data_IF_260412183049
#
_entry.id   IF_260412183049
#
_cell.length_a   1.000
_cell.length_b   1.000
_cell.length_c   1.000
_cell.angle_alpha   90.00
_cell.angle_beta   90.00
_cell.angle_gamma   90.00
#
_symmetry.space_group_name_H-M   'P 1'
#
loop_
_entity.id
_entity.type
_entity.pdbx_description
1 polymer ?
#
# COMPACT_ATOMS: atom_id res chain seq x y z
N UNK A 1 13.96 -19.04 1.34
CA UNK A 1 14.03 -20.59 0.78
C UNK A 1 15.69 -20.38 1.14
N UNK A 2 16.24 -21.11 1.61
CA UNK A 2 17.32 -21.48 1.81
C UNK A 2 17.85 -23.14 1.96
N UNK A 3 19.03 -23.46 2.44
CA UNK A 3 19.09 -25.15 2.25
C UNK A 3 18.59 -25.30 3.58
N UNK A 4 18.16 -25.11 4.65
CA UNK A 4 17.49 -25.54 5.81
C UNK A 4 15.63 -25.64 5.44
N UNK A 5 15.41 -25.71 4.22
CA UNK A 5 14.18 -26.12 4.32
C UNK A 5 13.61 -25.36 4.50
N UNK A 6 13.19 -24.06 4.44
CA UNK A 6 12.66 -22.82 5.07
C UNK A 6 11.48 -22.50 3.59
N UNK A 7 10.39 -22.08 3.73
CA UNK A 7 9.59 -22.03 2.39
C UNK A 7 9.94 -20.76 1.77
N UNK A 8 10.26 -21.28 0.49
CA UNK A 8 10.57 -20.19 -0.15
C UNK A 8 9.12 -18.64 -0.32
N UNK A 9 9.66 -17.71 -0.23
CA UNK A 9 8.76 -17.02 0.01
C UNK A 9 8.41 -16.67 -1.55
N UNK A 10 7.02 -17.41 -1.47
CA UNK A 10 6.13 -17.62 -2.42
C UNK A 10 4.94 -17.12 -2.51
N UNK A 11 4.57 -16.18 -2.78
CA UNK A 11 2.89 -15.41 -2.32
C UNK A 11 2.50 -16.35 -1.11
N UNK A 12 3.12 -15.88 0.23
CA UNK A 12 2.40 -15.56 1.46
C UNK A 12 1.10 -15.74 1.23
N UNK A 13 -0.16 -16.32 1.97
CA UNK A 13 -1.16 -15.85 2.27
C UNK A 13 -1.53 -14.32 3.20
N UNK A 14 -2.51 -13.77 1.88
CA UNK A 14 -2.84 -12.31 2.41
C UNK A 14 -3.16 -12.42 3.66
N UNK A 15 -2.38 -11.49 5.01
CA UNK A 15 -3.65 -11.56 6.20
C UNK A 15 -4.59 -11.04 6.10
N UNK A 16 -5.83 -11.08 7.06
CA UNK A 16 -6.86 -10.38 7.39
C UNK A 16 -7.05 -9.13 7.31
N UNK A 17 -5.84 -8.57 7.76
CA UNK A 17 -6.21 -6.65 8.16
C UNK A 17 -5.35 -6.37 6.36
N UNK A 18 -4.84 -7.19 5.95
CA UNK A 18 -4.37 -6.42 4.60
C UNK A 18 -5.71 -6.53 3.59
N UNK A 19 -5.76 -4.80 3.34
CA UNK A 19 -6.73 -4.05 2.75
C UNK A 19 -6.48 -4.12 1.53
N UNK A 20 -5.35 -3.86 0.70
CA UNK A 20 -4.48 -3.79 -0.12
C UNK A 20 -3.24 -3.85 -0.61
N UNK A 21 -2.83 -5.07 -1.51
CA UNK A 21 -1.36 -4.95 -2.29
C UNK A 21 -1.18 -4.73 -3.20
N UNK A 22 -0.38 -3.91 -3.63
CA UNK A 22 0.13 -3.43 -5.28
C UNK A 22 1.55 -3.88 -5.04
N UNK A 23 1.51 -5.09 -5.72
CA UNK A 23 3.40 -5.31 -5.82
C UNK A 23 3.65 -5.21 -7.56
N UNK A 24 2.81 -4.48 -8.36
CA UNK A 24 2.55 -4.42 -9.96
C UNK A 24 3.10 -3.27 -10.44
N UNK A 25 2.77 -1.97 -9.48
CA UNK A 25 3.27 -0.60 -9.75
C UNK A 25 4.26 0.26 -9.03
N UNK A 26 5.14 0.87 -9.20
CA UNK A 26 6.14 1.42 -8.69
C UNK A 26 5.34 2.64 -8.20
N UNK A 27 5.43 3.38 -7.00
CA UNK A 27 4.44 4.39 -6.89
C UNK A 27 5.14 5.25 -5.61
N UNK A 28 4.73 6.16 -5.92
CA UNK A 28 5.22 7.09 -4.43
C UNK A 28 3.56 7.60 -3.17
N UNK A 29 3.75 7.51 -1.94
CA UNK A 29 3.08 8.11 -0.97
C UNK A 29 2.93 9.23 -0.97
N UNK A 30 1.33 9.99 -1.29
CA UNK A 30 1.73 11.20 -1.03
C UNK A 30 0.49 11.22 0.13
N UNK A 31 1.10 11.93 1.18
CA UNK A 31 -0.18 13.05 2.23
C UNK A 31 -0.48 14.15 2.63
N UNK A 32 -1.17 14.69 2.27
CA UNK A 32 -2.11 15.62 2.57
C UNK A 32 -2.84 15.70 3.79
N UNK A 33 -2.68 17.13 4.44
CA UNK A 33 -3.00 17.42 5.91
C UNK A 33 -3.65 18.20 5.98
N UNK A 34 -5.02 18.57 6.20
CA UNK A 34 -5.55 19.76 6.59
C UNK A 34 -6.44 19.52 8.09
N UNK A 35 -6.00 20.56 8.78
CA UNK A 35 -6.84 20.79 10.49
C UNK A 35 -7.72 19.46 11.39
N UNK A 36 -8.50 18.87 10.17
CA UNK A 36 -9.64 18.42 10.30
C UNK A 36 -9.61 16.60 9.44
N UNK A 37 -8.62 16.80 8.51
CA UNK A 37 -8.74 15.27 7.55
C UNK A 37 -7.17 15.49 7.45
N UNK A 38 -6.66 14.31 6.95
CA UNK A 38 -5.81 13.60 6.64
C UNK A 38 -6.13 12.76 5.52
N UNK A 39 -5.51 12.89 4.72
CA UNK A 39 -5.01 11.58 2.96
C UNK A 39 -4.56 11.54 3.20
N UNK A 40 -4.06 9.63 2.38
CA UNK A 40 -2.78 9.23 1.99
C UNK A 40 -3.66 8.77 0.63
N UNK A 41 -2.74 8.99 -0.23
CA UNK A 41 -2.63 8.48 -1.55
C UNK A 41 -1.23 7.79 -2.26
N UNK A 42 -1.72 6.49 -2.78
CA UNK A 42 -0.81 5.85 -3.70
C UNK A 42 -1.10 6.06 -5.19
N UNK A 43 0.51 6.40 -5.56
CA UNK A 43 0.37 7.29 -6.73
C UNK A 43 1.35 6.78 -7.63
N UNK A 44 0.91 5.77 -8.76
CA UNK A 44 2.23 5.51 -9.30
C UNK A 44 2.98 6.24 -10.40
N UNK A 45 4.28 5.99 -10.12
CA UNK A 45 5.39 7.04 -10.72
C UNK A 45 5.35 7.25 -12.15
N UNK A 46 5.36 5.93 -12.89
CA UNK A 46 5.46 6.43 -14.34
C UNK A 46 3.83 7.40 -15.12
N UNK A 47 3.03 6.88 -14.46
CA UNK A 47 1.09 7.59 -14.59
C UNK A 47 0.77 8.29 -14.67
N UNK A 48 1.04 8.77 -13.04
CA UNK A 48 0.42 9.73 -12.08
C UNK A 48 -1.02 9.64 -11.70
N UNK A 49 -1.30 8.28 -11.91
CA UNK A 49 -2.36 7.88 -11.54
C UNK A 49 -2.86 7.20 -10.03
N UNK A 50 -3.91 7.81 -9.68
CA UNK A 50 -3.98 7.05 -8.20
C UNK A 50 -4.56 5.48 -8.15
N UNK A 51 -3.91 4.51 -7.71
CA UNK A 51 -4.37 3.15 -7.16
C UNK A 51 -5.07 3.14 -5.92
N UNK A 52 -4.50 3.59 -4.64
CA UNK A 52 -4.91 3.65 -3.30
C UNK A 52 -5.53 5.13 -3.03
N UNK A 53 -6.51 5.27 -2.25
CA UNK A 53 -6.66 6.44 -1.38
C UNK A 53 -7.40 6.66 0.10
N UNK A 54 -6.66 6.75 1.04
CA UNK A 54 -7.21 6.33 2.49
C UNK A 54 -7.34 7.71 3.05
N UNK A 55 -8.42 8.09 3.93
CA UNK A 55 -8.89 8.94 4.58
C UNK A 55 -8.91 9.11 6.07
N UNK A 56 -8.86 9.94 6.64
CA UNK A 56 -9.55 9.91 8.12
C UNK A 56 -9.57 11.27 8.45
N UNK A 57 -10.84 11.45 8.55
CA UNK A 57 -11.69 12.68 9.22
C UNK A 57 -11.99 12.92 10.06
N UNK A 58 -11.37 13.62 11.46
CA UNK A 58 -11.64 14.23 12.88
C UNK A 58 -12.85 15.22 12.90
N UNK A 59 -13.72 14.73 13.08
CA UNK A 59 -15.01 15.95 13.74
C UNK A 59 -14.38 16.98 15.17
#
# INVERSE_FOLDING_TARGET
GGPEGLYQYKDPPSPDWLVQMDNTHYSITKLSVTPTNLTLTMVESATGIAYDVFSIIKE
#
